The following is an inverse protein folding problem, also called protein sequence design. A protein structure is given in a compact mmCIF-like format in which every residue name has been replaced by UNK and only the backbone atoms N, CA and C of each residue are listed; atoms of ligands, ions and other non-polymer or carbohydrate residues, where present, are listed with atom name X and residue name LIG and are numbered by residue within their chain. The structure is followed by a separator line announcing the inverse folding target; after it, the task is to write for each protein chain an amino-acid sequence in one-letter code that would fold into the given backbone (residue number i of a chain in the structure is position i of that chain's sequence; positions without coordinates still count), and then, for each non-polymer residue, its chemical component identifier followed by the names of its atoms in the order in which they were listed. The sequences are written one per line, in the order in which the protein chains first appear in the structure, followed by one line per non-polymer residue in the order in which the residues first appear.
data_IF_852388690742
#
_entry.id   IF_852388690742
#
_cell.length_a   1.000
_cell.length_b   1.000
_cell.length_c   1.000
_cell.angle_alpha   90.00
_cell.angle_beta   90.00
_cell.angle_gamma   90.00
#
_symmetry.space_group_name_H-M   'P 1'
#
loop_
_entity.id
_entity.type
_entity.pdbx_description
1 polymer ?
#
# COMPACT_ATOMS: atom_id res chain seq x y z
N UNK A 1 -1.57 21.76 6.16
CA UNK A 1 -0.12 20.69 5.08
C UNK A 1 0.65 20.54 6.36
N UNK A 2 0.98 18.99 6.24
CA UNK A 2 2.05 19.02 6.84
C UNK A 2 2.79 18.39 5.89
N UNK A 3 4.53 18.23 6.77
CA UNK A 3 5.54 17.77 6.22
C UNK A 3 5.80 16.96 7.00
N UNK A 4 6.63 15.46 6.64
CA UNK A 4 6.32 14.08 7.41
C UNK A 4 7.69 13.40 7.25
N UNK A 5 8.45 12.98 8.02
CA UNK A 5 9.58 12.08 7.09
C UNK A 5 9.41 10.42 7.87
N UNK A 6 9.43 9.56 6.69
CA UNK A 6 9.73 8.23 7.83
C UNK A 6 8.17 7.87 8.47
N UNK A 7 7.21 8.08 7.67
CA UNK A 7 5.81 7.95 8.27
C UNK A 7 5.08 7.35 7.10
N UNK A 8 4.23 6.00 7.60
CA UNK A 8 2.98 4.98 6.89
C UNK A 8 1.87 6.19 6.98
N UNK A 9 0.84 6.25 5.82
CA UNK A 9 -0.15 7.27 6.05
C UNK A 9 -0.84 7.43 7.07
N UNK A 10 -1.51 5.87 7.19
CA UNK A 10 -2.72 5.86 8.08
C UNK A 10 -2.33 5.91 9.53
N UNK A 11 -0.84 4.98 10.07
CA UNK A 11 0.20 5.90 11.28
C UNK A 11 0.28 7.31 11.16
N UNK A 12 0.53 8.09 10.22
CA UNK A 12 0.93 9.58 10.93
C UNK A 12 -1.03 9.82 10.78
N UNK A 13 -2.11 9.84 10.07
CA UNK A 13 -3.55 10.13 10.60
C UNK A 13 -3.92 9.47 11.90
N UNK A 14 -3.67 8.47 12.24
CA UNK A 14 -3.72 8.25 13.64
C UNK A 14 -3.23 9.33 14.56
N UNK A 15 -1.71 9.18 14.37
CA UNK A 15 -1.50 9.80 15.12
C UNK A 15 -1.72 11.54 15.38
N UNK A 16 -1.62 11.83 14.25
CA UNK A 16 -2.43 13.78 13.86
C UNK A 16 -3.85 13.86 14.44
N UNK A 17 -4.84 12.52 14.47
CA UNK A 17 -6.34 13.00 14.62
C UNK A 17 -6.62 12.46 16.10
N UNK A 18 -5.49 11.53 17.12
CA UNK A 18 -5.28 11.67 18.33
C UNK A 18 -4.50 13.11 19.13
N UNK A 19 -4.04 13.84 18.62
CA UNK A 19 -3.06 14.91 19.05
C UNK A 19 -4.19 16.32 18.65
N UNK A 20 -5.26 16.11 17.49
CA UNK A 20 -6.43 16.78 17.77
C UNK A 20 -7.48 16.42 18.63
N UNK A 21 -7.29 15.63 18.99
CA UNK A 21 -8.85 14.94 19.98
C UNK A 21 -9.69 14.47 18.87
N UNK A 22 -9.65 14.04 17.43
CA UNK A 22 -10.63 13.34 16.41
C UNK A 22 -10.68 12.10 16.79
N UNK A 23 -12.06 11.50 16.35
CA UNK A 23 -12.12 10.30 15.90
C UNK A 23 -11.07 10.01 14.49
N UNK A 24 -10.10 8.70 14.85
CA UNK A 24 -9.87 8.00 13.21
C UNK A 24 -10.19 8.18 11.99
N UNK A 25 -11.50 8.31 11.78
CA UNK A 25 -11.97 8.37 10.60
C UNK A 25 -12.46 9.98 10.09
N UNK A 26 -12.34 10.78 11.08
CA UNK A 26 -12.71 12.31 10.81
C UNK A 26 -11.39 12.77 9.93
N UNK A 27 -10.17 12.36 10.13
CA UNK A 27 -8.81 13.19 9.03
C UNK A 27 -9.54 12.43 7.65
N UNK A 28 -9.40 13.18 7.20
CA UNK A 28 -8.87 12.78 5.64
C UNK A 28 -7.88 13.49 4.57
N UNK A 29 -7.29 12.57 3.28
CA UNK A 29 -6.32 12.96 2.94
C UNK A 29 -6.61 12.77 1.15
N UNK A 30 -6.19 13.50 0.29
CA UNK A 30 -6.40 12.96 -1.28
C UNK A 30 -5.20 11.63 -2.26
N UNK A 31 -4.28 11.36 -1.43
CA UNK A 31 -3.53 10.09 -1.27
C UNK A 31 -2.62 9.52 -0.31
N UNK A 32 -2.04 8.31 -0.61
CA UNK A 32 -1.56 7.73 0.15
C UNK A 32 -0.04 8.36 -0.63
N UNK A 33 1.57 8.59 0.58
CA UNK A 33 2.82 8.53 0.39
C UNK A 33 3.92 7.99 0.79
N UNK A 34 4.73 7.43 -0.26
CA UNK A 34 5.71 6.92 0.42
C UNK A 34 5.93 6.63 1.98
N UNK A 35 6.04 5.62 2.94
CA UNK A 35 6.72 5.62 3.91
C UNK A 35 7.78 6.06 4.34
N UNK A 36 8.83 5.36 3.25
CA UNK A 36 10.54 5.64 3.46
C UNK A 36 10.61 7.47 2.49
N UNK A 37 10.49 8.31 2.60
CA UNK A 37 10.83 9.76 1.97
C UNK A 37 10.34 10.92 2.91
N UNK A 38 10.45 12.20 3.07
CA UNK A 38 10.00 13.14 3.30
C UNK A 38 8.97 13.26 2.13
N UNK A 39 7.97 13.78 3.05
CA UNK A 39 6.52 14.14 2.50
C UNK A 39 5.31 14.91 2.70
N UNK A 40 5.51 16.01 1.65
CA UNK A 40 4.62 17.35 2.21
C UNK A 40 2.94 16.85 1.52
N UNK A 41 1.96 16.81 2.31
CA UNK A 41 0.36 17.04 1.85
C UNK A 41 -0.32 17.32 2.78
N UNK A 42 -1.63 17.60 1.94
CA UNK A 42 -2.60 18.29 3.12
C UNK A 42 -3.61 17.26 3.45
N UNK A 43 -3.82 16.82 5.11
CA UNK A 43 -5.06 16.72 5.59
C UNK A 43 -6.24 17.69 5.98
N UNK A 44 -7.30 16.96 5.93
CA UNK A 44 -8.63 17.94 6.36
C UNK A 44 -9.64 17.44 7.60
N UNK A 45 -10.02 17.99 8.18
CA UNK A 45 -11.07 17.64 9.10
C UNK A 45 -12.12 18.55 9.52
N UNK A 46 -13.36 18.65 10.31
CA UNK A 46 -13.94 19.33 10.47
C UNK A 46 -13.43 19.87 11.83
N UNK A 47 -12.80 21.44 12.05
CA UNK A 47 -12.73 21.87 13.38
C UNK A 47 -12.27 23.13 13.30
N UNK A 48 -11.01 23.90 14.52
CA UNK A 48 -10.54 24.93 14.14
C UNK A 48 -8.72 24.43 13.79
N UNK A 49 -8.43 25.15 12.88
CA UNK A 49 -7.44 24.53 12.17
C UNK A 49 -5.78 25.03 13.44
N UNK A 50 -4.96 23.96 13.61
CA UNK A 50 -3.55 24.23 14.50
C UNK A 50 -3.47 25.78 14.32
N UNK A 51 -3.31 26.00 15.56
CA UNK A 51 -1.83 27.35 15.55
C UNK A 51 -0.65 26.90 15.59
N UNK A 52 -0.33 26.12 16.53
CA UNK A 52 1.50 25.58 16.64
C UNK A 52 1.35 24.62 16.07
N UNK A 53 2.53 23.87 16.16
CA UNK A 53 3.11 22.39 15.22
C UNK A 53 2.25 20.66 16.73
N UNK A 54 1.78 20.43 16.09
CA UNK A 54 1.52 19.16 16.48
C UNK A 54 2.43 18.64 17.60
N UNK A 55 3.75 18.68 17.04
CA UNK A 55 4.55 18.09 18.35
C UNK A 55 4.94 16.76 18.16
N UNK A 56 4.77 15.97 16.74
CA UNK A 56 4.85 14.78 16.23
C UNK A 56 5.98 14.35 16.17
N UNK A 57 7.07 13.72 16.17
CA UNK A 57 8.24 13.35 15.52
C UNK A 57 8.37 13.48 14.35
N UNK A 58 9.33 13.71 13.94
CA UNK A 58 9.72 14.31 12.06
C UNK A 58 8.31 14.49 11.38
N UNK A 59 7.81 15.20 12.25
CA UNK A 59 6.08 16.04 11.40
C UNK A 59 6.52 17.45 11.81
N UNK A 60 5.86 18.12 10.80
CA UNK A 60 5.99 19.66 11.04
C UNK A 60 4.84 20.54 9.92
N UNK A 61 4.20 21.18 11.35
CA UNK A 61 2.69 22.24 10.69
C UNK A 61 3.37 23.08 9.18
N UNK A 62 3.42 22.96 7.78
CA UNK A 62 3.50 24.15 7.20
C UNK A 62 2.44 24.78 6.71
N UNK A 63 1.15 24.83 7.31
CA UNK A 63 0.00 25.54 7.05
C UNK A 63 -0.96 24.90 7.66
N UNK A 64 -2.13 25.66 7.92
CA UNK A 64 -3.41 25.16 8.29
C UNK A 64 -4.31 26.49 8.03
N UNK A 65 -5.53 26.56 7.35
CA UNK A 65 -6.87 27.53 6.90
C UNK A 65 -7.87 26.27 6.75
N UNK A 66 -8.98 27.51 6.79
CA UNK A 66 -10.20 26.61 7.04
C UNK A 66 -10.10 26.67 5.14
N UNK A 67 -11.56 25.68 4.84
CA UNK A 67 -11.79 25.27 3.56
C UNK A 67 -13.06 24.99 3.50
N UNK A 68 -13.86 25.52 2.28
CA UNK A 68 -15.95 25.20 2.59
C UNK A 68 -15.52 23.74 1.98
N UNK A 69 -14.58 22.60 1.49
CA UNK A 69 -15.01 21.63 1.53
C UNK A 69 -13.67 20.88 2.15
N UNK A 70 -13.94 19.30 2.35
CA UNK A 70 -13.09 18.86 2.41
C UNK A 70 -12.13 17.78 1.65
N UNK A 71 -10.64 17.22 1.80
CA UNK A 71 -10.10 16.66 1.02
C UNK A 71 -11.11 14.81 1.19
N UNK A 72 -10.77 14.68 -0.21
CA UNK A 72 -11.32 13.13 -0.45
C UNK A 72 -10.33 12.75 -1.40
N UNK A 73 -10.12 10.93 -1.21
CA UNK A 73 -9.26 10.67 -2.00
C UNK A 73 -9.41 10.69 -4.09
N UNK A 74 -8.37 11.17 -4.08
CA UNK A 74 -7.86 11.96 -5.64
C UNK A 74 -8.37 13.03 -5.75
N UNK A 75 -8.41 13.89 -4.89
CA UNK A 75 -8.28 14.90 -4.70
C UNK A 75 -6.86 16.15 -4.79
N UNK A 76 -6.39 15.36 -5.90
CA UNK A 76 -4.25 15.63 -6.12
C UNK A 76 -4.50 15.49 -7.54
N UNK A 77 -3.49 16.43 -8.27
CA UNK A 77 -3.72 16.76 -9.49
C UNK A 77 -2.70 15.66 -9.78
N UNK A 78 -1.37 15.35 -9.27
CA UNK A 78 -0.50 14.82 -9.12
C UNK A 78 0.89 15.26 -8.36
N UNK A 79 2.24 14.61 -8.04
CA UNK A 79 3.17 14.92 -6.90
C UNK A 79 4.06 15.36 -7.61
N UNK A 80 5.20 16.49 -7.42
CA UNK A 80 6.42 16.46 -7.67
C UNK A 80 7.25 15.86 -6.71
N UNK A 81 8.54 15.53 -7.62
CA UNK A 81 9.22 14.40 -6.81
C UNK A 81 11.01 15.07 -6.79
N UNK A 82 11.60 15.11 -6.15
CA UNK A 82 12.86 15.64 -6.03
C UNK A 82 13.56 14.28 -5.47
N UNK A 83 14.36 13.72 -6.24
CA UNK A 83 14.56 12.45 -6.05
C UNK A 83 16.27 12.39 -6.37
N UNK A 84 17.18 11.81 -5.09
CA UNK A 84 18.58 11.22 -5.01
C UNK A 84 18.81 9.99 -5.49
N UNK A 85 19.90 10.08 -6.67
CA UNK A 85 20.22 8.90 -6.96
C UNK A 85 21.59 8.45 -6.34
N UNK A 86 21.79 7.40 -6.02
CA UNK A 86 23.46 7.02 -5.45
C UNK A 86 23.77 5.46 -5.64
N UNK A 87 25.05 6.21 -6.40
CA UNK A 87 25.59 5.23 -7.60
C UNK A 87 26.93 5.36 -7.71
N UNK A 88 27.68 4.33 -7.66
CA UNK A 88 29.02 3.92 -7.25
C UNK A 88 30.17 4.20 -8.97
N UNK A 89 29.30 4.81 -10.17
CA UNK A 89 29.25 5.48 -11.14
C UNK A 89 30.61 6.35 -10.56
N UNK A 90 31.50 6.65 -11.42
CA UNK A 90 32.23 8.47 -11.54
C UNK A 90 31.07 9.54 -11.89
N UNK A 91 31.19 10.59 -11.12
CA UNK A 91 29.95 11.42 -11.18
C UNK A 91 29.85 11.97 -12.70
N UNK A 92 30.96 12.01 -13.11
CA UNK A 92 30.80 12.39 -15.05
C UNK A 92 30.16 11.40 -15.98
N UNK A 93 30.57 10.38 -15.69
CA UNK A 93 29.67 9.16 -15.98
C UNK A 93 28.42 8.77 -15.91
N UNK A 94 28.18 9.59 -14.05
CA UNK A 94 26.23 9.27 -13.97
C UNK A 94 25.73 10.21 -14.78
N UNK A 95 26.70 11.48 -14.50
CA UNK A 95 25.78 12.85 -15.33
C UNK A 95 25.61 12.62 -16.85
N UNK A 96 26.57 12.28 -17.52
CA UNK A 96 26.41 11.52 -19.03
C UNK A 96 25.36 10.78 -19.16
N UNK A 97 24.82 9.51 -18.51
CA UNK A 97 24.05 8.64 -18.64
C UNK A 97 22.60 9.10 -17.66
N UNK A 98 22.58 10.05 -17.26
CA UNK A 98 21.13 11.08 -16.85
C UNK A 98 21.24 11.54 -18.03
N UNK A 99 21.74 12.43 -18.75
CA UNK A 99 21.58 13.31 -19.97
C UNK A 99 21.22 12.13 -21.24
N UNK A 100 21.59 10.97 -21.21
CA UNK A 100 21.28 10.12 -22.18
C UNK A 100 19.67 9.67 -21.96
N UNK A 101 18.98 9.50 -20.69
CA UNK A 101 18.18 8.75 -20.41
C UNK A 101 17.23 9.79 -20.26
N UNK A 102 17.59 10.96 -19.92
CA UNK A 102 16.68 12.00 -20.15
C UNK A 102 16.04 12.34 -21.57
N UNK A 103 17.39 12.73 -22.35
CA UNK A 103 16.90 13.29 -23.69
C UNK A 103 15.92 12.11 -24.74
N UNK A 104 16.19 10.33 -24.12
CA UNK A 104 15.24 9.40 -24.70
C UNK A 104 13.93 9.49 -24.02
N UNK A 105 13.74 9.95 -22.68
CA UNK A 105 12.56 10.27 -22.12
C UNK A 105 11.45 11.89 -22.94
N UNK A 106 12.40 12.31 -23.30
CA UNK A 106 11.88 13.60 -23.55
C UNK A 106 11.81 13.18 -25.31
N UNK A 107 12.44 13.12 -25.91
CA UNK A 107 11.85 12.00 -27.31
C UNK A 107 10.33 11.95 -27.35
N UNK A 108 10.55 10.53 -26.16
CA UNK A 108 9.37 9.58 -26.05
C UNK A 108 8.07 10.55 -25.52
N UNK A 109 8.44 11.54 -25.08
CA UNK A 109 7.02 12.22 -24.74
C UNK A 109 6.72 11.94 -23.11
N UNK A 110 7.50 11.12 -22.81
CA UNK A 110 7.46 10.31 -21.23
C UNK A 110 8.26 9.03 -20.86
N UNK A 111 7.77 8.32 -20.33
CA UNK A 111 7.72 6.98 -19.59
C UNK A 111 6.49 6.14 -20.13
N UNK A 112 6.96 4.73 -20.28
CA UNK A 112 5.70 4.03 -20.36
C UNK A 112 4.95 4.26 -18.62
N UNK A 113 3.54 4.24 -18.53
CA UNK A 113 3.34 4.46 -17.41
C UNK A 113 2.47 2.84 -17.19
N UNK A 114 3.53 2.07 -17.14
CA UNK A 114 3.18 0.66 -16.63
C UNK A 114 3.09 0.76 -15.38
N UNK A 115 2.08 -0.40 -14.32
CA UNK A 115 2.05 -0.61 -13.22
C UNK A 115 3.47 -1.50 -12.56
N UNK A 116 4.12 -1.13 -12.10
CA UNK A 116 5.42 -1.92 -11.38
C UNK A 116 4.81 -3.43 -10.48
N UNK A 117 5.79 -3.89 -10.27
CA UNK A 117 5.81 -5.04 -8.86
C UNK A 117 4.90 -5.05 -8.07
N UNK A 118 5.04 -3.89 -7.27
CA UNK A 118 4.38 -3.80 -6.30
C UNK A 118 2.81 -3.80 -6.17
N UNK A 119 2.34 -3.28 -7.60
CA UNK A 119 0.52 -3.50 -7.75
C UNK A 119 0.25 -5.20 -7.68
N UNK A 120 1.31 -5.84 -8.11
CA UNK A 120 1.01 -7.13 -8.41
C UNK A 120 1.54 -7.88 -7.10
N UNK A 121 2.37 -7.20 -5.85
CA UNK A 121 2.65 -7.94 -4.43
C UNK A 121 4.14 -7.74 -4.66
N UNK A 122 4.74 -7.28 -4.15
CA UNK A 122 6.53 -7.38 -4.16
C UNK A 122 6.96 -8.83 -3.51
N UNK A 123 5.81 -9.12 -2.25
CA UNK A 123 6.72 -10.59 -1.78
C UNK A 123 5.71 -11.69 -2.83
N UNK A 124 4.21 -12.14 -2.89
CA UNK A 124 3.57 -12.83 -3.39
C UNK A 124 3.11 -11.72 -5.09
N UNK A 125 4.02 -12.18 -6.50
CA UNK A 125 3.07 -11.16 -7.30
C UNK A 125 1.71 -12.02 -7.81
N UNK A 126 0.86 -12.38 -6.96
CA UNK A 126 -0.43 -13.16 -7.16
C UNK A 126 -2.08 -12.33 -7.57
N UNK A 127 -1.60 -11.17 -7.18
CA UNK A 127 -3.12 -10.25 -7.30
C UNK A 127 -3.57 -10.16 -8.92
N UNK A 128 -2.87 -10.07 -9.63
CA UNK A 128 -3.72 -10.44 -11.08
C UNK A 128 -4.18 -11.67 -11.52
N UNK A 129 -3.10 -12.66 -11.01
CA UNK A 129 -4.18 -14.11 -11.59
C UNK A 129 -5.43 -14.18 -10.50
N UNK A 130 -5.55 -13.83 -8.91
CA UNK A 130 -6.80 -13.56 -8.42
C UNK A 130 -7.77 -13.45 -9.35
N UNK A 131 -7.31 -11.45 -9.56
CA UNK A 131 -8.31 -10.94 -10.35
C UNK A 131 -8.73 -11.05 -11.64
N UNK A 132 -7.97 -12.02 -12.45
CA UNK A 132 -8.37 -12.76 -13.64
C UNK A 132 -8.81 -13.81 -13.91
N UNK A 133 -9.05 -14.89 -12.38
CA UNK A 133 -9.93 -15.73 -12.03
C UNK A 133 -11.33 -15.48 -11.28
N UNK A 134 -11.31 -14.20 -11.02
CA UNK A 134 -12.65 -13.36 -10.83
C UNK A 134 -13.53 -12.82 -11.24
N UNK A 135 -12.65 -12.17 -12.80
CA UNK A 135 -13.31 -11.87 -14.00
C UNK A 135 -13.84 -12.86 -14.42
N UNK A 136 -13.60 -14.06 -14.64
CA UNK A 136 -13.91 -15.28 -15.73
C UNK A 136 -15.18 -15.56 -14.19
N UNK A 137 -15.25 -15.48 -13.79
CA UNK A 137 -16.36 -16.05 -12.15
C UNK A 137 -15.91 -17.13 -11.93
N UNK A 138 -14.78 -17.65 -11.87
CA UNK A 138 -13.79 -18.58 -11.18
C UNK A 138 -13.76 -18.26 -9.86
N UNK A 139 -14.50 -18.14 -9.29
CA UNK A 139 -14.31 -18.27 -7.47
C UNK A 139 -13.64 -18.94 -6.82
N UNK A 140 -13.77 -20.50 -6.87
CA UNK A 140 -13.09 -21.47 -6.20
C UNK A 140 -11.35 -21.22 -6.75
N UNK A 141 -10.98 -21.01 -8.02
CA UNK A 141 -9.74 -20.70 -8.70
C UNK A 141 -8.85 -19.54 -7.56
N UNK A 142 -10.16 -18.30 -7.69
CA UNK A 142 -9.52 -16.89 -7.09
C UNK A 142 -9.10 -17.39 -5.89
N UNK A 143 -10.01 -18.60 -4.60
CA UNK A 143 -9.81 -18.73 -3.77
C UNK A 143 -8.35 -19.61 -3.29
N UNK A 144 -7.99 -20.42 -4.27
CA UNK A 144 -6.69 -21.44 -4.50
C UNK A 144 -5.68 -20.56 -4.72
N UNK A 145 -5.87 -20.20 -5.81
CA UNK A 145 -4.59 -18.92 -6.14
C UNK A 145 -4.29 -18.21 -4.67
N UNK A 146 -5.12 -17.70 -4.15
CA UNK A 146 -5.17 -16.37 -2.94
C UNK A 146 -4.50 -17.50 -1.57
N UNK A 147 -4.92 -18.45 -1.47
CA UNK A 147 -4.35 -19.62 -0.07
C UNK A 147 -3.46 -20.56 -0.41
N UNK A 148 -2.77 -20.68 -1.50
CA UNK A 148 -1.86 -21.91 -1.80
C UNK A 148 -1.07 -20.99 -2.82
N UNK A 149 -1.28 -20.35 -4.20
CA UNK A 149 0.32 -19.91 -4.69
C UNK A 149 1.30 -19.50 -3.68
N UNK A 150 2.68 -19.33 -3.51
CA UNK A 150 3.87 -19.41 -2.87
C UNK A 150 4.71 -19.97 -3.41
N UNK A 151 5.89 -19.12 -3.59
CA UNK A 151 7.29 -19.23 -3.39
C UNK A 151 7.56 -21.03 -2.78
N UNK A 152 8.47 -21.71 -3.48
CA UNK A 152 8.61 -22.84 -2.87
C UNK A 152 9.78 -23.14 -2.12
N UNK A 153 10.87 -21.73 -2.49
CA UNK A 153 11.34 -21.43 -1.77
C UNK A 153 11.67 -20.64 -0.43
N UNK A 154 10.28 -20.21 -0.30
CA UNK A 154 9.74 -19.38 0.77
C UNK A 154 9.90 -20.25 2.38
N UNK A 155 10.54 -19.59 3.38
CA UNK A 155 10.14 -20.59 4.55
C UNK A 155 9.61 -19.76 5.54
N UNK A 156 8.94 -19.03 5.19
CA UNK A 156 8.11 -18.04 6.06
C UNK A 156 6.99 -18.89 6.51
N UNK A 157 6.32 -18.37 7.80
CA UNK A 157 5.46 -19.40 8.36
C UNK A 157 3.91 -19.19 7.26
N UNK A 158 3.88 -17.95 6.81
CA UNK A 158 2.51 -18.08 6.04
C UNK A 158 2.85 -19.13 4.60
N UNK A 159 4.28 -19.14 3.98
CA UNK A 159 4.74 -20.19 3.26
C UNK A 159 4.13 -21.33 3.46
N UNK A 160 4.67 -21.92 4.94
CA UNK A 160 4.58 -23.13 5.60
C UNK A 160 3.40 -23.63 5.22
N UNK A 161 2.52 -22.54 6.45
CA UNK A 161 0.93 -22.89 6.05
C UNK A 161 -0.12 -23.08 4.55
N UNK A 162 0.52 -22.38 3.52
CA UNK A 162 -0.16 -22.12 2.05
C UNK A 162 0.38 -23.76 1.81
N UNK A 163 1.52 -24.17 1.92
CA UNK A 163 1.85 -26.08 1.64
C UNK A 163 1.02 -26.33 2.25
N UNK A 164 0.64 -26.75 3.40
CA UNK A 164 0.08 -27.67 4.14
C UNK A 164 -1.12 -27.32 3.61
N UNK A 165 -2.24 -26.11 3.56
CA UNK A 165 -3.53 -26.19 3.43
C UNK A 165 -3.74 -27.06 1.53
N UNK A 166 -2.44 -26.60 0.73
CA UNK A 166 -2.25 -27.04 -0.60
C UNK A 166 -2.57 -28.35 -0.79
N UNK A 167 -1.88 -29.28 0.29
CA UNK A 167 -1.94 -30.97 0.73
C UNK A 167 -3.43 -31.21 1.19
N UNK A 168 -3.81 -30.85 2.41
CA UNK A 168 -4.78 -31.07 3.10
C UNK A 168 -6.19 -30.49 3.29
N UNK A 169 -6.27 -29.55 2.05
CA UNK A 169 -7.75 -28.54 1.86
C UNK A 169 -8.82 -28.68 2.77
N UNK A 170 -8.14 -28.80 3.76
CA UNK A 170 -9.24 -28.70 4.82
C UNK A 170 -8.91 -26.76 5.72
N UNK A 171 -10.09 -26.08 5.47
CA UNK A 171 -10.04 -24.83 5.71
C UNK A 171 -10.27 -24.48 7.51
N UNK A 172 -10.86 -25.41 8.40
CA UNK A 172 -11.15 -25.45 9.85
C UNK A 172 -9.20 -25.95 10.34
N UNK A 173 -8.12 -26.93 9.50
CA UNK A 173 -6.96 -26.70 9.82
C UNK A 173 -6.18 -26.15 9.48
N UNK A 174 -6.38 -25.25 8.72
CA UNK A 174 -5.66 -23.99 7.49
C UNK A 174 -5.53 -22.84 9.27
N UNK A 175 -6.72 -22.75 9.68
CA UNK A 175 -7.25 -21.49 10.16
C UNK A 175 -6.32 -22.00 11.82
N UNK A 176 -5.91 -23.31 11.93
CA UNK A 176 -4.90 -22.92 13.03
C UNK A 176 -3.65 -22.87 12.83
N UNK A 177 -3.79 -23.15 11.60
CA UNK A 177 -2.05 -23.02 11.20
C UNK A 177 -1.53 -21.96 10.53
N UNK A 178 -2.88 -20.50 10.04
CA UNK A 178 -1.77 -19.50 9.94
C UNK A 178 -1.70 -18.83 10.63
N UNK A 179 -0.49 -18.02 10.70
CA UNK A 179 -0.29 -17.14 12.06
C UNK A 179 -1.40 -15.92 11.93
N UNK A 180 -1.55 -15.06 12.94
CA UNK A 180 -2.62 -14.36 13.87
C UNK A 180 -2.18 -13.07 12.47
N UNK A 181 -0.83 -12.80 12.35
CA UNK A 181 -0.86 -11.80 11.37
C UNK A 181 -1.55 -11.84 9.72
N UNK A 182 -1.56 -12.86 9.34
CA UNK A 182 -2.46 -13.50 8.23
C UNK A 182 -3.78 -12.93 8.02
N UNK A 183 -4.71 -11.64 8.40
CA UNK A 183 -6.02 -11.85 8.80
C UNK A 183 -6.66 -11.96 7.64
N UNK A 184 -6.57 -11.41 6.29
CA UNK A 184 -7.47 -12.03 5.20
C UNK A 184 -7.75 -13.16 4.96
N UNK A 185 -6.19 -13.84 4.94
CA UNK A 185 -6.21 -15.34 4.56
C UNK A 185 -7.18 -15.93 5.55
N UNK A 186 -7.13 -15.49 6.83
CA UNK A 186 -7.84 -16.11 8.08
C UNK A 186 -9.05 -15.77 7.89
N UNK A 187 -9.97 -14.97 7.74
CA UNK A 187 -10.95 -14.13 7.20
C UNK A 187 -11.55 -15.56 6.34
N UNK A 188 -10.86 -15.42 5.38
CA UNK A 188 -11.46 -16.24 4.16
C UNK A 188 -11.25 -18.24 4.18
N UNK A 189 -10.40 -18.29 5.39
CA UNK A 189 -10.93 -19.43 5.98
C UNK A 189 -11.61 -19.56 6.94
N UNK A 190 -12.01 -18.78 7.37
CA UNK A 190 -13.71 -18.70 8.07
C UNK A 190 -14.15 -19.38 7.49
N UNK A 191 -14.92 -18.19 6.93
CA UNK A 191 -15.76 -18.56 5.88
C UNK A 191 -15.63 -19.76 5.46
N UNK A 192 -14.71 -20.31 4.51
CA UNK A 192 -14.62 -21.50 4.00
C UNK A 192 -14.71 -22.45 5.27
N UNK A 193 -14.52 -22.70 6.17
CA UNK A 193 -14.45 -23.61 7.40
C UNK A 193 -16.54 -23.57 7.85
N UNK A 194 -16.72 -22.35 7.41
CA UNK A 194 -18.31 -22.48 7.98
C UNK A 194 -19.42 -22.70 6.86
N UNK A 195 -18.74 -23.38 5.88
CA UNK A 195 -19.56 -24.25 4.20
C UNK A 195 -19.91 -22.97 3.59
N UNK A 196 -19.60 -21.54 3.68
CA UNK A 196 -19.89 -20.79 2.47
C UNK A 196 -19.01 -21.46 1.26
N UNK A 197 -19.42 -21.16 0.28
CA UNK A 197 -18.56 -21.25 -1.48
C UNK A 197 -17.62 -20.07 -1.68
N UNK A 198 -17.20 -20.55 -2.49
CA UNK A 198 -16.50 -19.49 -2.87
C UNK A 198 -16.87 -17.98 -3.26
N UNK A 199 -17.52 -17.69 -3.94
CA UNK A 199 -18.06 -16.45 -4.43
C UNK A 199 -18.65 -15.37 -3.12
N UNK A 200 -18.83 -16.67 -1.94
CA UNK A 200 -19.73 -15.52 -0.64
C UNK A 200 -18.33 -15.83 0.20
N UNK A 201 -17.70 -16.57 0.03
CA UNK A 201 -16.12 -16.35 1.05
C UNK A 201 -15.93 -15.37 0.60
N UNK A 202 -15.14 -14.83 -0.42
CA UNK A 202 -14.95 -13.85 -0.64
C UNK A 202 -15.32 -12.35 -0.15
#
# INVERSE_FOLDING_TARGET
RIESENWEQHELAEAIARRLRLAPHALSWAGTKDRRAVSIRLFSYLGRPPEEDLGLPRVRLIEAYRAREGLSLGHHYGNTFAIRVDTEAPPGEALARYADVRAELEQLGGFPNLFGPQRFGEVRPITHEVGRALVHGDCERAVEIYLMENDAESSTPGSVARRAYAEHRDPARALREFPPAYRFERILLERLARGYPADRAL
#
